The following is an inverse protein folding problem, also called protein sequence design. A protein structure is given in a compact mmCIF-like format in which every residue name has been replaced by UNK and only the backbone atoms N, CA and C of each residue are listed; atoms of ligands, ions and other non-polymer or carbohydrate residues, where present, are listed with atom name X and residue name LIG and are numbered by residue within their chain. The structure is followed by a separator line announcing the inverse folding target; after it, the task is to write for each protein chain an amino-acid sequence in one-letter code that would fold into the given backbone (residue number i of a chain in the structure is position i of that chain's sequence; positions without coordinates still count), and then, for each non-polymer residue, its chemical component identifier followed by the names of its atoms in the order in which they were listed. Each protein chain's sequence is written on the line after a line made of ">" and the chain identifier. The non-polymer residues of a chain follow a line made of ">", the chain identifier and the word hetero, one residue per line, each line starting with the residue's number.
data_IF_683589277197
#
_entry.id   IF_683589277197
#
_cell.length_a   1.000
_cell.length_b   1.000
_cell.length_c   1.000
_cell.angle_alpha   90.00
_cell.angle_beta   90.00
_cell.angle_gamma   90.00
#
_symmetry.space_group_name_H-M   'P 1'
#
loop_
_entity.id
_entity.type
_entity.pdbx_description
1 polymer ?
#
# COMPACT_ATOMS: atom_id res chain seq x y z
N UNK A 1 6.41 -8.64 -13.06
CA UNK A 1 6.37 -7.48 -12.14
C UNK A 1 5.58 -6.31 -12.74
N UNK A 2 4.75 -5.27 -11.65
CA UNK A 2 5.00 -4.17 -11.87
C UNK A 2 5.78 -3.03 -12.25
N UNK A 3 6.33 -1.91 -12.80
CA UNK A 3 7.72 -1.87 -13.05
C UNK A 3 7.52 -0.52 -13.53
N UNK A 4 6.06 -0.22 -13.78
CA UNK A 4 6.35 1.28 -15.13
C UNK A 4 6.41 2.37 -14.27
N UNK A 5 6.30 2.55 -12.66
CA UNK A 5 6.38 3.85 -12.33
C UNK A 5 8.15 3.78 -12.38
N UNK A 6 8.85 3.13 -11.97
CA UNK A 6 10.32 2.94 -11.97
C UNK A 6 11.30 3.24 -13.03
N UNK A 7 10.47 2.85 -14.18
CA UNK A 7 10.85 3.52 -15.58
C UNK A 7 10.20 4.65 -16.03
N UNK A 8 8.97 5.01 -15.52
CA UNK A 8 9.14 6.65 -15.63
C UNK A 8 10.07 7.53 -14.99
N UNK A 9 10.54 6.76 -13.72
CA UNK A 9 11.52 7.61 -12.78
C UNK A 9 12.31 8.04 -13.14
N UNK A 10 12.97 6.69 -13.86
CA UNK A 10 14.38 7.23 -14.47
C UNK A 10 14.25 8.07 -16.03
N UNK A 11 13.72 7.45 -16.38
CA UNK A 11 13.31 7.99 -18.06
C UNK A 11 12.87 9.88 -17.78
N UNK A 12 12.66 9.95 -16.38
CA UNK A 12 12.17 11.77 -16.39
C UNK A 12 13.44 11.96 -15.42
N UNK A 13 14.38 11.35 -14.58
CA UNK A 13 15.70 11.41 -13.63
C UNK A 13 14.86 12.06 -12.17
N UNK A 14 13.48 11.78 -12.17
CA UNK A 14 12.75 12.10 -10.81
C UNK A 14 13.18 11.21 -9.73
N UNK A 15 13.05 12.01 -8.29
CA UNK A 15 13.09 10.86 -7.25
C UNK A 15 11.82 10.40 -6.73
N UNK A 16 11.72 8.85 -6.25
CA UNK A 16 10.80 8.62 -5.72
C UNK A 16 10.84 8.84 -4.50
N UNK A 17 8.96 9.41 -3.86
CA UNK A 17 8.99 9.19 -2.73
C UNK A 17 8.40 8.20 -2.03
N UNK A 18 8.73 7.33 -0.90
CA UNK A 18 7.84 6.31 -0.43
C UNK A 18 7.34 6.89 0.55
N UNK A 19 5.83 6.59 0.61
CA UNK A 19 4.52 6.92 1.33
C UNK A 19 4.03 5.84 1.75
N UNK A 20 3.49 5.37 3.08
CA UNK A 20 2.91 4.33 3.91
C UNK A 20 2.01 5.21 4.61
N UNK A 21 0.75 4.23 4.82
CA UNK A 21 -0.24 5.12 5.89
C UNK A 21 -0.62 3.52 6.58
N UNK A 22 -0.40 4.37 7.82
CA UNK A 22 -0.79 3.53 9.09
C UNK A 22 -2.32 3.20 9.28
N UNK A 23 -2.84 1.86 9.94
CA UNK A 23 -4.15 1.41 10.14
C UNK A 23 -5.00 1.91 8.76
N UNK A 24 -4.66 1.79 7.66
CA UNK A 24 -5.80 1.56 6.54
C UNK A 24 -6.22 0.50 6.03
N UNK A 25 -5.54 -0.52 6.69
CA UNK A 25 -6.14 -1.82 6.22
C UNK A 25 -7.42 -2.36 7.28
N UNK A 26 -7.11 -1.61 8.40
CA UNK A 26 -7.53 -1.79 9.72
C UNK A 26 -9.50 -0.84 9.49
N UNK A 27 -9.13 0.33 8.88
CA UNK A 27 -9.99 1.06 8.19
C UNK A 27 -11.09 0.24 7.23
N UNK A 28 -10.31 -0.37 6.33
CA UNK A 28 -10.87 -1.11 5.41
C UNK A 28 -10.73 -2.81 5.07
N UNK A 29 -11.44 -3.27 5.12
CA UNK A 29 -11.52 -4.84 5.25
C UNK A 29 -12.46 -5.54 4.42
N UNK A 30 -11.86 -6.15 3.28
CA UNK A 30 -12.50 -6.94 1.88
C UNK A 30 -12.28 -8.22 2.55
N UNK A 31 -13.14 -9.12 2.65
CA UNK A 31 -13.11 -10.28 2.76
C UNK A 31 -12.09 -10.99 1.52
N UNK A 32 -11.40 -11.92 2.34
CA UNK A 32 -10.37 -12.62 1.52
C UNK A 32 -11.38 -13.72 0.45
N UNK A 33 -12.18 -14.19 1.48
CA UNK A 33 -13.21 -15.51 0.52
C UNK A 33 -14.04 -15.01 -0.39
N UNK A 34 -14.18 -13.06 -0.04
CA UNK A 34 -15.36 -13.07 -1.72
C UNK A 34 -14.97 -12.90 -2.63
N UNK A 35 -13.53 -12.45 -2.90
CA UNK A 35 -12.33 -11.67 -4.11
C UNK A 35 -12.67 -12.91 -5.25
N UNK A 36 -12.78 -14.49 -5.00
CA UNK A 36 -12.98 -15.11 -6.08
C UNK A 36 -14.05 -15.24 -6.43
N UNK A 37 -14.95 -15.22 -5.86
CA UNK A 37 -16.52 -15.27 -6.22
C UNK A 37 -17.20 -14.12 -7.11
N UNK A 38 -16.01 -12.83 -5.77
CA UNK A 38 -17.03 -11.16 -7.02
C UNK A 38 -16.16 -11.32 -8.59
N UNK A 39 -14.70 -11.49 -8.37
CA UNK A 39 -14.40 -11.78 -9.69
C UNK A 39 -14.75 -12.39 -10.97
N UNK A 40 -15.56 -13.86 -10.28
CA UNK A 40 -16.31 -14.48 -11.58
C UNK A 40 -17.89 -13.07 -11.64
N UNK A 41 -17.94 -13.01 -10.83
CA UNK A 41 -19.29 -12.05 -11.37
C UNK A 41 -19.35 -10.49 -12.18
N UNK A 42 -18.10 -10.29 -11.56
CA UNK A 42 -17.47 -9.13 -12.04
C UNK A 42 -17.39 -9.07 -13.57
N UNK A 43 -16.33 -10.30 -14.00
CA UNK A 43 -16.34 -10.79 -15.34
C UNK A 43 -17.73 -10.95 -15.75
N UNK A 44 -18.98 -11.06 -15.56
CA UNK A 44 -20.18 -12.03 -16.28
C UNK A 44 -20.58 -10.90 -16.07
N UNK A 45 -20.93 -9.84 -15.44
CA UNK A 45 -21.80 -7.99 -15.36
C UNK A 45 -21.43 -7.02 -15.30
N UNK A 46 -19.55 -6.84 -15.92
CA UNK A 46 -18.92 -5.85 -15.58
C UNK A 46 -18.75 -4.32 -14.66
N UNK A 47 -19.95 -4.94 -13.41
CA UNK A 47 -19.95 -4.01 -12.57
C UNK A 47 -19.07 -3.85 -11.24
N UNK A 48 -18.13 -3.01 -10.86
CA UNK A 48 -17.26 -3.12 -9.88
C UNK A 48 -18.22 -3.62 -8.55
N UNK A 49 -18.45 -3.82 -8.37
CA UNK A 49 -18.65 -4.34 -6.74
C UNK A 49 -18.20 -5.20 -5.72
N UNK A 50 -17.45 -4.30 -5.04
CA UNK A 50 -16.24 -4.91 -4.29
C UNK A 50 -16.93 -4.90 -2.53
N UNK A 51 -17.43 -6.01 -1.71
CA UNK A 51 -17.94 -5.47 -0.81
C UNK A 51 -16.76 -5.32 0.43
N UNK A 52 -16.41 -4.17 0.53
CA UNK A 52 -15.75 -3.31 1.79
C UNK A 52 -16.88 -3.23 2.77
N UNK A 53 -16.19 -4.53 4.17
CA UNK A 53 -16.90 -3.87 5.33
C UNK A 53 -16.05 -3.47 6.10
N UNK A 54 -16.05 -2.19 6.88
CA UNK A 54 -15.10 -1.28 7.52
C UNK A 54 -15.61 0.23 7.50
N UNK A 55 -15.02 1.18 7.65
CA UNK A 55 -15.35 2.70 7.98
C UNK A 55 -14.90 2.58 9.64
N UNK A 56 -14.74 2.18 9.72
CA UNK A 56 -13.96 2.17 11.25
C UNK A 56 -13.25 3.34 11.46
N UNK A 57 -13.70 4.04 12.87
CA UNK A 57 -13.25 5.54 13.11
C UNK A 57 -11.86 5.21 13.04
N UNK A 58 -11.04 4.55 12.80
CA UNK A 58 -9.12 4.34 13.05
C UNK A 58 -8.61 5.75 12.94
N UNK A 59 -7.39 6.11 13.44
CA UNK A 59 -6.87 7.18 13.23
C UNK A 59 -5.43 6.49 11.98
N UNK A 60 -5.76 7.84 11.12
CA UNK A 60 -4.86 7.66 9.72
C UNK A 60 -3.43 8.57 10.39
N UNK A 61 -2.14 7.50 10.13
CA UNK A 61 -1.18 8.14 9.90
C UNK A 61 -0.26 8.20 8.82
N UNK A 62 0.12 9.20 8.30
CA UNK A 62 0.70 8.78 7.09
C UNK A 62 2.55 9.11 7.37
N UNK A 63 3.18 8.65 6.65
CA UNK A 63 4.50 8.15 7.04
C UNK A 63 5.18 8.30 5.47
N UNK A 64 5.83 9.55 5.54
CA UNK A 64 6.64 10.10 4.61
C UNK A 64 8.23 9.62 4.61
N UNK A 65 8.72 8.54 3.45
CA UNK A 65 10.17 8.37 3.54
C UNK A 65 10.98 9.17 2.99
N UNK A 66 12.56 9.27 3.02
CA UNK A 66 14.00 9.58 2.07
C UNK A 66 13.48 9.69 0.68
N UNK A 67 13.50 10.57 0.13
CA UNK A 67 13.16 10.39 -1.84
C UNK A 67 14.71 9.73 -2.60
N UNK A 68 13.97 8.70 -2.81
CA UNK A 68 15.00 7.80 -3.96
C UNK A 68 15.08 8.37 -5.13
N UNK A 69 16.78 8.82 -5.31
CA UNK A 69 16.74 8.99 -6.59
C UNK A 69 17.44 7.77 -7.90
N UNK A 70 17.16 7.87 -9.04
CA UNK A 70 17.41 6.93 -9.92
C UNK A 70 19.03 6.87 -10.36
N UNK A 71 19.35 6.15 -10.17
CA UNK A 71 20.84 5.99 -10.68
C UNK A 71 21.44 5.46 -12.10
N UNK A 72 22.26 6.35 -12.91
CA UNK A 72 22.41 6.68 -14.50
C UNK A 72 22.03 5.18 -15.08
N UNK A 73 22.82 4.31 -14.22
CA UNK A 73 22.76 2.61 -14.93
C UNK A 73 22.12 1.80 -14.24
N UNK A 74 20.54 2.16 -13.42
CA UNK A 74 19.48 1.32 -12.95
C UNK A 74 19.04 0.59 -13.32
N UNK A 75 18.63 -0.66 -13.33
CA UNK A 75 17.73 -1.30 -13.85
C UNK A 75 16.27 -1.18 -13.21
N UNK A 76 15.50 -0.63 -13.95
CA UNK A 76 14.18 -0.22 -13.26
C UNK A 76 13.74 -2.04 -12.08
N UNK A 77 13.84 -3.02 -12.27
CA UNK A 77 13.74 -3.59 -11.18
C UNK A 77 14.41 -3.33 -10.13
N UNK A 78 15.71 -3.11 -10.19
CA UNK A 78 16.92 -2.59 -8.75
C UNK A 78 16.26 -1.27 -8.28
N UNK A 79 15.71 -0.39 -8.39
CA UNK A 79 15.21 0.59 -8.23
C UNK A 79 13.65 0.19 -7.73
N UNK A 80 12.93 -0.38 -8.10
CA UNK A 80 11.58 -0.80 -7.88
C UNK A 80 11.90 -1.78 -6.74
N UNK A 81 12.65 -2.91 -6.33
CA UNK A 81 12.96 -3.07 -5.32
C UNK A 81 13.34 -2.34 -4.21
N UNK A 82 14.60 -1.42 -4.53
CA UNK A 82 15.09 -0.84 -3.59
C UNK A 82 14.03 0.45 -2.77
N UNK A 83 12.59 0.75 -3.74
CA UNK A 83 11.98 1.52 -3.29
C UNK A 83 11.14 0.61 -2.39
N UNK A 84 10.29 -0.75 -2.96
CA UNK A 84 10.05 -1.61 -2.31
C UNK A 84 9.99 -2.26 -1.01
N UNK A 85 11.79 -2.16 -0.85
CA UNK A 85 12.36 -2.12 0.85
C UNK A 85 12.22 -1.11 1.10
N UNK A 86 12.48 0.18 1.08
CA UNK A 86 11.92 1.17 1.69
C UNK A 86 10.53 1.52 2.61
N UNK A 87 9.79 0.92 1.89
CA UNK A 87 8.19 0.92 1.82
C UNK A 87 8.39 0.07 3.15
N UNK A 88 9.06 -0.84 2.61
CA UNK A 88 8.99 -2.23 3.67
C UNK A 88 9.31 -1.80 5.27
N UNK A 89 10.23 -0.85 4.90
CA UNK A 89 11.17 -0.71 6.34
C UNK A 89 10.01 0.49 7.19
N UNK A 90 9.09 1.59 6.38
CA UNK A 90 8.49 2.33 6.64
C UNK A 90 6.90 1.38 7.51
N UNK A 91 6.90 0.73 6.81
CA UNK A 91 5.93 -0.29 7.23
C UNK A 91 6.25 -0.97 8.73
N UNK A 92 7.37 -2.39 8.88
CA UNK A 92 8.31 -2.63 9.96
C UNK A 92 8.37 -1.31 11.08
N UNK A 93 8.50 -0.28 10.61
CA UNK A 93 8.91 0.69 12.02
C UNK A 93 7.41 1.38 12.55
N UNK A 94 6.20 1.30 11.88
CA UNK A 94 5.07 2.26 12.24
C UNK A 94 3.94 1.25 12.10
N UNK A 95 4.15 0.11 12.10
CA UNK A 95 2.65 -0.55 11.94
C UNK A 95 2.87 -1.85 12.71
N UNK A 96 2.14 -2.03 13.18
CA UNK A 96 1.88 -3.41 14.38
C UNK A 96 1.76 -4.21 13.68
N UNK A 97 2.55 -5.59 13.69
CA UNK A 97 1.95 -6.87 12.70
C UNK A 97 1.89 -7.89 13.45
N UNK A 98 0.96 -8.62 13.57
CA UNK A 98 -0.45 -8.44 12.92
C UNK A 98 -1.26 -7.31 13.29
N UNK A 99 -1.83 -6.57 11.93
CA UNK A 99 -2.86 -5.45 12.25
C UNK A 99 -3.77 -5.43 12.37
N UNK A 100 -4.28 -5.02 13.96
CA UNK A 100 -5.71 -5.68 14.75
C UNK A 100 -7.10 -4.01 14.90
N UNK A 101 -7.76 -4.37 14.60
CA UNK A 101 -8.70 -3.01 14.68
C UNK A 101 -8.73 -2.35 15.93
N UNK A 102 -8.80 -3.24 17.14
CA UNK A 102 -9.30 -2.91 18.08
C UNK A 102 -8.16 -1.75 18.63
N UNK A 103 -7.12 -2.36 18.80
CA UNK A 103 -6.05 -1.65 18.87
C UNK A 103 -5.60 -0.50 18.14
N UNK A 104 -6.17 -0.31 16.76
CA UNK A 104 -6.05 0.72 15.85
C UNK A 104 -7.62 1.49 16.03
N UNK A 105 -8.48 1.27 17.11
CA UNK A 105 -9.12 2.08 17.60
C UNK A 105 -8.63 2.83 18.86
N UNK A 106 -8.20 1.93 19.83
CA UNK A 106 -7.89 2.45 20.97
C UNK A 106 -6.56 4.02 20.70
N UNK A 107 -5.98 3.42 19.85
CA UNK A 107 -4.89 4.53 18.76
C UNK A 107 -5.48 5.82 18.33
N UNK A 108 -6.83 6.17 18.69
CA UNK A 108 -7.29 6.87 18.64
C UNK A 108 -7.64 8.10 19.83
N UNK A 109 -7.93 7.39 21.21
CA UNK A 109 -8.08 7.61 22.25
C UNK A 109 -6.72 8.13 23.37
N UNK A 110 -5.42 7.80 22.79
CA UNK A 110 -4.39 7.47 23.07
C UNK A 110 -3.62 8.72 22.17
#
# INVERSE_FOLDING_TARGET
>A
KRQGFAKAAIQANVPIIPVFTQNVREAFRTPKVTRACLRRLYEKTRLPLVPIYGFFPVKFKMFIGDPIYPKKDQTSESLSNEVMNSVGTLIYQHQRLPGNILFALIDRLV
#
